data_IF_456359188226
#
_entry.id   IF_456359188226
#
_cell.length_a   1.000
_cell.length_b   1.000
_cell.length_c   1.000
_cell.angle_alpha   90.00
_cell.angle_beta   90.00
_cell.angle_gamma   90.00
#
_symmetry.space_group_name_H-M   'P 1'
#
loop_
_entity.id
_entity.type
_entity.pdbx_description
1 polymer ?
#
# COMPACT_ATOMS: atom_id res chain seq x y z
N UNK A 1 14.24 1.75 13.70
CA UNK A 1 12.78 1.96 13.25
C UNK A 1 11.80 2.60 13.24
N UNK A 2 11.61 3.47 14.39
CA UNK A 2 11.35 5.37 14.27
C UNK A 2 12.03 5.90 13.47
N UNK A 3 13.65 6.28 13.36
CA UNK A 3 13.96 6.43 12.48
C UNK A 3 14.37 6.22 10.66
N UNK A 4 14.05 4.91 10.96
CA UNK A 4 13.65 4.58 8.90
C UNK A 4 12.56 4.73 9.01
N UNK A 5 11.25 4.94 9.41
CA UNK A 5 9.90 5.66 9.33
C UNK A 5 10.05 7.12 8.72
N UNK A 6 10.77 7.63 9.31
CA UNK A 6 11.09 9.24 9.14
C UNK A 6 11.51 9.71 7.49
N UNK A 7 12.62 8.75 7.33
CA UNK A 7 13.22 9.19 5.96
C UNK A 7 12.92 7.96 4.88
N UNK A 8 11.96 7.10 4.95
CA UNK A 8 10.75 6.52 4.51
C UNK A 8 9.83 7.15 3.26
N UNK A 9 10.00 6.53 2.00
CA UNK A 9 9.56 7.40 0.64
C UNK A 9 7.93 7.37 1.42
N UNK A 10 7.43 8.25 1.19
CA UNK A 10 5.79 8.53 1.65
C UNK A 10 5.06 9.15 -0.08
N UNK A 11 3.85 8.39 -0.05
CA UNK A 11 3.08 8.63 -0.71
C UNK A 11 2.03 8.79 -0.09
N UNK A 12 0.92 9.55 -0.65
CA UNK A 12 -0.63 10.12 -0.25
C UNK A 12 -1.47 10.39 -1.60
N UNK A 13 -2.47 9.78 -1.25
CA UNK A 13 -3.28 9.92 -2.32
C UNK A 13 -4.96 10.11 -1.14
N UNK A 14 -5.82 11.04 -1.88
CA UNK A 14 -7.25 11.41 -1.16
C UNK A 14 -8.58 10.72 -2.14
N UNK A 15 -9.14 10.05 -1.80
CA UNK A 15 -10.01 9.79 -2.40
C UNK A 15 -11.18 10.14 -1.20
N UNK A 16 -12.23 11.09 -2.00
CA UNK A 16 -13.55 10.67 -1.43
C UNK A 16 -13.59 11.19 0.21
N UNK A 17 -12.55 12.07 0.89
CA UNK A 17 -12.12 12.34 2.18
C UNK A 17 -11.53 11.40 2.88
N UNK A 18 -11.12 10.22 2.05
CA UNK A 18 -10.38 9.51 3.06
C UNK A 18 -9.02 9.95 2.25
N UNK A 19 -8.31 9.42 3.43
CA UNK A 19 -6.26 9.72 2.91
C UNK A 19 -6.16 8.50 3.26
N UNK A 20 -5.13 7.85 2.17
CA UNK A 20 -4.50 6.70 2.30
C UNK A 20 -2.89 7.19 2.28
N UNK A 21 -2.30 6.64 3.24
CA UNK A 21 -0.87 7.43 3.38
C UNK A 21 -0.12 5.81 3.54
N UNK A 22 0.98 5.97 2.34
CA UNK A 22 2.12 4.70 1.93
C UNK A 22 3.25 4.96 2.53
N UNK A 23 3.70 4.44 2.94
CA UNK A 23 5.26 4.67 3.33
C UNK A 23 6.34 2.73 2.94
N UNK A 24 7.58 2.92 2.38
CA UNK A 24 7.84 1.92 1.37
C UNK A 24 9.29 1.70 2.64
N UNK A 25 9.38 0.33 3.15
CA UNK A 25 10.54 -0.30 3.11
C UNK A 25 11.29 -1.13 2.81
N UNK A 26 12.62 -1.34 2.49
CA UNK A 26 13.63 -1.57 2.13
C UNK A 26 14.17 -3.59 3.21
N UNK A 27 13.83 -4.19 3.20
CA UNK A 27 14.19 -5.60 3.82
C UNK A 27 15.42 -6.37 3.25
N UNK A 28 16.70 -6.02 3.94
CA UNK A 28 17.68 -6.66 3.41
C UNK A 28 17.68 -8.03 3.88
N UNK A 29 17.49 -8.41 5.06
CA UNK A 29 18.00 -9.79 5.33
C UNK A 29 17.07 -10.82 4.69
N UNK A 30 15.51 -10.12 4.40
CA UNK A 30 14.59 -10.87 3.64
C UNK A 30 15.19 -11.08 1.82
N UNK A 31 15.83 -10.12 1.45
CA UNK A 31 16.36 -10.09 0.34
C UNK A 31 17.14 -10.70 -0.41
N UNK A 32 17.62 -11.47 -1.28
CA UNK A 32 18.59 -12.05 -1.89
C UNK A 32 18.34 -11.48 -3.11
N UNK A 33 19.25 -10.63 -4.09
CA UNK A 33 19.65 -10.07 -5.21
C UNK A 33 19.66 -10.95 -6.32
N UNK A 34 21.52 -11.98 -5.92
CA UNK A 34 21.68 -12.83 -6.65
C UNK A 34 20.84 -13.96 -6.67
N UNK A 35 19.94 -14.60 -6.21
CA UNK A 35 18.46 -15.16 -6.63
C UNK A 35 17.12 -14.52 -7.28
N UNK A 36 17.59 -12.90 -7.80
CA UNK A 36 16.19 -12.17 -7.90
C UNK A 36 15.00 -12.13 -7.21
N UNK A 37 15.70 -12.21 -6.08
CA UNK A 37 14.36 -12.13 -4.87
C UNK A 37 14.57 -10.56 -4.19
N UNK A 38 13.80 -10.08 -3.99
CA UNK A 38 13.75 -8.34 -3.73
C UNK A 38 12.63 -8.16 -2.65
N UNK A 39 13.03 -8.04 -1.22
CA UNK A 39 11.62 -7.88 -0.47
C UNK A 39 11.35 -6.21 0.08
N UNK A 40 10.18 -6.14 0.25
CA UNK A 40 9.93 -4.64 0.83
C UNK A 40 8.54 -4.89 1.67
N UNK A 41 8.77 -4.19 2.71
CA UNK A 41 7.53 -3.74 3.79
C UNK A 41 7.20 -2.62 3.34
N UNK A 42 5.49 -2.79 3.39
CA UNK A 42 4.72 -1.24 3.02
C UNK A 42 4.02 -0.98 4.83
N UNK A 43 4.21 0.21 4.96
CA UNK A 43 3.30 0.44 6.23
C UNK A 43 1.64 1.69 5.42
N UNK A 44 0.70 0.92 5.70
CA UNK A 44 -0.35 1.97 5.48
C UNK A 44 -1.40 2.62 6.50
N UNK A 45 -1.73 3.42 6.16
CA UNK A 45 -2.39 4.61 6.93
C UNK A 45 -3.87 4.96 6.05
N UNK A 46 -4.90 4.43 6.93
CA UNK A 46 -6.26 4.84 6.24
C UNK A 46 -6.55 5.86 7.07
N UNK A 47 -6.67 7.29 6.90
CA UNK A 47 -7.20 8.24 7.43
C UNK A 47 -8.64 8.59 6.96
N UNK A 48 -9.73 8.50 7.88
CA UNK A 48 -11.63 8.86 7.68
C UNK A 48 -11.42 10.13 8.00
N UNK A 49 -11.30 10.85 6.59
CA UNK A 49 -11.86 12.30 6.98
C UNK A 49 -13.14 12.49 6.95
N UNK A 50 -14.56 11.69 6.90
CA UNK A 50 -15.60 11.88 6.07
C UNK A 50 -16.07 11.69 7.95
N UNK A 51 -17.86 12.32 7.92
CA UNK A 51 -18.47 12.20 9.07
C UNK A 51 -19.03 11.32 9.35
N UNK A 52 -18.94 10.16 8.52
CA UNK A 52 -19.74 8.67 8.81
C UNK A 52 -18.39 7.60 8.93
N UNK A 53 -19.21 6.67 9.43
CA UNK A 53 -17.97 5.73 9.90
C UNK A 53 -18.09 4.48 8.49
N UNK A 54 -16.96 3.90 7.85
CA UNK A 54 -17.15 2.53 6.83
C UNK A 54 -16.21 1.52 7.09
N UNK A 55 -16.74 0.64 6.15
CA UNK A 55 -16.07 -0.53 6.68
C UNK A 55 -14.93 -1.17 5.39
N UNK A 56 -14.05 -1.55 5.54
CA UNK A 56 -12.85 -2.17 4.80
C UNK A 56 -13.48 -3.24 3.90
N UNK A 57 -14.22 -3.70 2.69
CA UNK A 57 -14.15 -5.07 2.35
C UNK A 57 -13.06 -5.89 1.85
N UNK A 58 -12.78 -4.99 0.73
CA UNK A 58 -12.18 -5.70 -0.36
C UNK A 58 -10.70 -5.21 -0.74
N UNK A 59 -9.87 -5.56 -1.33
CA UNK A 59 -8.93 -4.82 -1.98
C UNK A 59 -8.35 -5.60 -3.36
N UNK A 60 -7.97 -4.59 -4.02
CA UNK A 60 -7.69 -4.58 -5.64
C UNK A 60 -6.16 -4.36 -5.89
N UNK A 61 -5.13 -4.84 -6.03
CA UNK A 61 -3.71 -4.75 -6.41
C UNK A 61 -3.64 -4.84 -7.60
N UNK A 62 -2.81 -3.71 -8.46
CA UNK A 62 -1.77 -3.83 -9.57
C UNK A 62 -0.75 -3.56 -9.45
N UNK A 63 0.61 -4.67 -9.58
CA UNK A 63 1.98 -4.64 -8.80
C UNK A 63 2.42 -4.62 -10.42
N UNK A 64 3.25 -3.60 -10.63
CA UNK A 64 4.02 -4.10 -12.15
C UNK A 64 5.27 -3.96 -11.76
N UNK A 65 6.18 -4.78 -12.15
CA UNK A 65 7.63 -5.11 -12.26
C UNK A 65 8.25 -4.57 -13.02
N UNK A 66 9.72 -4.28 -12.75
CA UNK A 66 10.69 -3.74 -13.73
C UNK A 66 11.15 -3.57 -14.49
N UNK A 67 10.59 -4.82 -15.41
CA UNK A 67 10.25 -5.80 -16.78
C UNK A 67 8.67 -5.07 -17.24
N UNK A 68 7.91 -4.51 -16.79
CA UNK A 68 6.91 -4.08 -17.17
C UNK A 68 6.18 -4.97 -17.16
N UNK A 69 6.03 -5.95 -16.29
CA UNK A 69 4.95 -7.35 -16.58
C UNK A 69 3.78 -6.73 -15.40
N UNK A 70 2.37 -7.18 -15.54
CA UNK A 70 1.69 -6.53 -14.62
C UNK A 70 0.52 -7.76 -14.00
N UNK A 71 1.24 -7.46 -12.12
CA UNK A 71 0.12 -9.12 -11.95
C UNK A 71 -0.91 -7.83 -11.41
N UNK A 72 -2.42 -8.45 -11.51
CA UNK A 72 -3.36 -8.13 -10.50
C UNK A 72 -3.81 -8.83 -9.54
N UNK A 73 -3.98 -8.61 -8.03
CA UNK A 73 -4.41 -9.25 -6.45
C UNK A 73 -5.42 -8.94 -6.14
N UNK A 74 -6.14 -9.64 -6.03
CA UNK A 74 -7.79 -9.20 -5.24
C UNK A 74 -8.26 -10.00 -4.01
N UNK A 75 -8.29 -9.48 -3.31
CA UNK A 75 -8.72 -10.07 -1.79
C UNK A 75 -9.68 -9.51 -1.06
N UNK A 76 -10.14 -10.06 -0.04
CA UNK A 76 -10.95 -9.69 0.76
C UNK A 76 -10.01 -9.20 2.47
N UNK A 77 -10.76 -8.11 2.89
CA UNK A 77 -10.20 -7.25 3.87
C UNK A 77 -8.49 -6.51 3.65
N UNK A 78 -8.15 -6.26 4.50
CA UNK A 78 -6.69 -5.91 4.49
C UNK A 78 -5.69 -7.05 5.71
N UNK A 79 -4.55 -7.83 5.81
CA UNK A 79 -4.16 -8.70 6.56
C UNK A 79 -4.65 -9.86 7.23
N UNK A 80 -5.91 -9.93 6.82
CA UNK A 80 -7.02 -10.76 6.98
C UNK A 80 -8.15 -10.25 8.13
N UNK A 81 -8.27 -9.08 7.91
CA UNK A 81 -9.08 -8.12 8.79
C UNK A 81 -10.13 -7.37 7.88
N UNK A 82 -11.23 -6.75 8.15
CA UNK A 82 -12.19 -6.04 7.52
C UNK A 82 -12.74 -4.78 8.50
N UNK A 83 -11.31 -3.97 9.12
CA UNK A 83 -11.20 -2.87 9.67
C UNK A 83 -12.70 -2.22 9.27
N UNK A 84 -13.33 -1.77 10.86
CA UNK A 84 -14.10 -0.80 10.56
C UNK A 84 -13.52 0.95 11.02
N UNK A 85 -13.80 1.37 10.04
CA UNK A 85 -13.13 3.05 10.33
C UNK A 85 -13.81 3.95 10.83
N UNK A 86 -13.96 4.74 11.83
CA UNK A 86 -14.87 5.58 12.91
C UNK A 86 -14.57 6.65 12.11
N UNK A 87 -15.75 7.60 12.09
CA UNK A 87 -15.48 8.83 11.63
C UNK A 87 -14.36 9.53 12.99
N UNK A 88 -13.24 10.41 11.83
CA UNK A 88 -12.22 11.31 11.98
C UNK A 88 -11.35 10.15 12.34
N UNK A 89 -11.24 9.06 12.62
CA UNK A 89 -10.77 7.82 12.96
C UNK A 89 -9.65 7.60 12.13
N UNK A 90 -8.55 6.72 12.13
CA UNK A 90 -7.43 5.81 11.47
C UNK A 90 -7.44 4.21 11.57
N UNK A 91 -6.99 3.82 10.34
CA UNK A 91 -6.41 2.40 10.53
C UNK A 91 -4.99 2.34 9.69
N UNK A 92 -4.11 2.01 10.76
CA UNK A 92 -2.77 1.70 10.29
C UNK A 92 -2.35 -0.02 10.31
N UNK A 93 -1.78 -0.59 9.02
CA UNK A 93 -1.39 -1.87 9.43
C UNK A 93 0.23 -1.73 8.33
N UNK A 94 0.46 -3.04 8.37
CA UNK A 94 1.76 -3.18 7.55
C UNK A 94 1.96 -4.72 7.07
N UNK A 95 2.36 -4.71 5.63
CA UNK A 95 2.07 -6.05 4.88
C UNK A 95 3.82 -5.80 3.99
N UNK A 96 3.40 -6.86 3.24
CA UNK A 96 5.44 -7.10 2.34
C UNK A 96 4.88 -7.49 0.94
N UNK A 97 5.25 -6.92 0.51
CA UNK A 97 5.89 -7.03 -1.51
C UNK A 97 6.91 -7.98 -1.49
N UNK A 98 7.01 -9.00 -2.50
CA UNK A 98 8.40 -9.62 -3.09
C UNK A 98 8.26 -9.78 -4.43
N UNK A 99 9.12 -8.82 -4.82
CA UNK A 99 8.97 -8.89 -6.58
C UNK A 99 10.74 -9.42 -6.91
N UNK A 100 10.55 -10.20 -8.28
CA UNK A 100 11.49 -10.62 -8.62
C UNK A 100 12.61 -9.62 -9.93
N UNK A 101 12.61 -8.42 -9.85
CA UNK A 101 13.08 -7.71 -10.05
C UNK A 101 13.29 -6.15 -9.13
N UNK A 102 14.45 -5.94 -9.07
CA UNK A 102 15.03 -4.80 -8.40
C UNK A 102 14.33 -3.33 -8.04
N UNK A 103 13.32 -3.55 -9.07
CA UNK A 103 12.66 -1.64 -8.90
C UNK A 103 11.13 -2.65 -9.11
N UNK A 104 10.11 -2.06 -8.79
CA UNK A 104 8.97 -1.90 -9.41
C UNK A 104 7.47 -0.69 -8.73
N UNK A 105 6.81 -1.17 -9.30
CA UNK A 105 5.72 0.32 -8.95
C UNK A 105 4.42 -0.72 -8.21
N UNK A 106 3.14 0.01 -6.98
CA UNK A 106 2.43 -0.78 -6.77
C UNK A 106 1.01 0.20 -6.91
N UNK A 107 0.09 0.10 -6.94
CA UNK A 107 -0.88 0.51 -7.07
C UNK A 107 -2.40 -0.26 -6.65
N UNK A 108 -3.11 0.63 -6.42
CA UNK A 108 -4.44 -0.45 -5.73
C UNK A 108 -6.12 0.54 -5.89
N UNK A 109 -6.77 -0.13 -5.36
CA UNK A 109 -8.16 0.25 -4.63
C UNK A 109 -8.71 -0.16 -3.59
N UNK A 110 -9.31 -0.04 -2.41
CA UNK A 110 -10.13 -0.42 -1.48
C UNK A 110 -11.13 -0.41 -1.93
N UNK A 111 -12.06 -1.68 -1.83
CA UNK A 111 -13.77 -1.55 -1.92
C UNK A 111 -14.51 -1.02 -0.13
N UNK A 112 -14.75 0.00 -0.10
CA UNK A 112 -15.52 0.20 0.87
C UNK A 112 -16.94 0.02 0.83
N UNK A 113 -17.59 -0.19 2.30
CA UNK A 113 -18.96 -0.05 2.47
C UNK A 113 -19.67 1.05 3.89
N UNK A 114 -20.19 1.90 3.34
CA UNK A 114 -20.73 2.38 4.86
C UNK A 114 -21.59 1.59 5.19
N UNK A 115 -21.55 0.78 6.29
CA UNK A 115 -22.84 -0.01 6.61
C UNK A 115 -24.38 0.48 7.41
N UNK A 116 -24.11 1.91 7.79
CA UNK A 116 -25.70 2.47 7.77
C UNK A 116 -26.43 2.73 6.99
N UNK A 117 -26.21 3.36 5.42
CA UNK A 117 -26.34 3.86 4.22
C UNK A 117 -26.58 2.36 3.43
N UNK A 118 -25.67 1.11 3.89
CA UNK A 118 -25.42 0.45 2.75
C UNK A 118 -24.55 0.66 1.56
N UNK A 119 -23.92 1.72 1.10
CA UNK A 119 -23.54 2.46 0.21
C UNK A 119 -22.53 1.74 -0.23
N UNK A 120 -21.52 1.68 -1.36
CA UNK A 120 -20.34 1.21 -1.91
C UNK A 120 -19.71 2.03 -2.30
N UNK A 121 -18.26 2.49 -2.13
CA UNK A 121 -17.34 3.35 -2.59
C UNK A 121 -16.21 2.83 -2.79
N UNK A 122 -15.32 3.13 -3.32
CA UNK A 122 -14.09 2.82 -3.86
C UNK A 122 -12.94 4.19 -3.14
N UNK A 123 -11.80 3.83 -2.80
CA UNK A 123 -10.94 4.55 -2.22
C UNK A 123 -10.03 4.30 -3.40
N UNK A 124 -8.81 5.14 -3.32
CA UNK A 124 -7.20 4.83 -4.64
C UNK A 124 -6.41 4.65 -3.23
N UNK A 125 -5.59 3.70 -3.57
CA UNK A 125 -4.25 3.86 -2.97
C UNK A 125 -2.97 4.55 -3.87
N UNK A 126 -2.53 5.20 -3.64
CA UNK A 126 -1.86 6.16 -4.16
C UNK A 126 -0.64 5.08 -5.14
N UNK A 127 -0.06 5.97 -6.06
CA UNK A 127 0.91 4.55 -7.00
C UNK A 127 2.20 4.98 -5.89
N UNK A 128 2.79 4.28 -5.88
CA UNK A 128 4.25 3.99 -5.06
C UNK A 128 5.35 3.33 -5.49
N UNK A 129 6.61 3.29 -5.45
CA UNK A 129 7.36 2.67 -5.96
C UNK A 129 8.19 1.72 -5.03
N UNK A 130 9.01 0.51 -5.09
CA UNK A 130 9.22 -0.30 -5.18
C UNK A 130 11.13 -0.04 -4.92
N UNK A 131 11.60 0.47 -4.90
CA UNK A 131 13.19 0.57 -4.97
C UNK A 131 14.32 0.21 -4.60
N UNK A 132 15.06 -0.96 -4.80
CA UNK A 132 16.46 -1.36 -4.29
C UNK A 132 17.06 -0.01 -4.31
N UNK A 133 17.40 0.04 -2.64
CA UNK A 133 18.82 0.99 -2.50
C UNK A 133 19.95 0.75 -3.36
N UNK A 134 20.12 -0.47 -3.67
CA UNK A 134 21.11 -1.42 -4.38
C UNK A 134 21.05 -0.90 -6.00
N UNK A 135 20.16 -0.25 -6.48
CA UNK A 135 19.85 0.19 -7.86
C UNK A 135 20.21 1.59 -7.45
N UNK A 136 21.17 2.16 -7.45
CA UNK A 136 21.52 3.65 -7.29
C UNK A 136 21.36 4.14 -8.93
N UNK A 137 20.08 4.88 -9.07
CA UNK A 137 20.16 5.31 -9.97
C UNK A 137 21.50 5.75 -10.68
N UNK A 138 22.24 5.93 -11.59
CA UNK A 138 22.95 6.33 -12.89
C UNK A 138 22.07 7.52 -12.90
N UNK A 139 21.71 8.90 -12.15
CA UNK A 139 21.36 9.88 -12.81
C UNK A 139 22.44 10.30 -13.63
N UNK A 140 22.07 10.35 -14.59
CA UNK A 140 22.56 10.86 -15.79
C UNK A 140 21.60 12.06 -16.77
#
# INVERSE_FOLDING_TARGET
MAEAMENAPRFSQITDDVTVTVRTFWLDDQSQPEDHRFAWAYHICIENGREDTFQLISRSWEIVDGLGRTEHVHGDGVVGEQPIIGSKDQYDYTSGAMLTTPSGFMRGTYHMLEPVSGQRFDVHIPTFSLDSPHEAGLLH
#
